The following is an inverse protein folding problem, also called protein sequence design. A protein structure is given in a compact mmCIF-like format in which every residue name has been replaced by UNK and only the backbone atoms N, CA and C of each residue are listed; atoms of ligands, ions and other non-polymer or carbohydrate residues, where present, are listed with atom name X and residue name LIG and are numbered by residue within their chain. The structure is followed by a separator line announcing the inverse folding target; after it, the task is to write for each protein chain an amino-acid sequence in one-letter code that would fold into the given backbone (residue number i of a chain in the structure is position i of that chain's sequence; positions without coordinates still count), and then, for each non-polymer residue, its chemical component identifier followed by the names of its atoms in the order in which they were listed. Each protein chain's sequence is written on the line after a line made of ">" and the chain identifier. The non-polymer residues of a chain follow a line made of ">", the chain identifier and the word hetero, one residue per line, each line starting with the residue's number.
data_IF_657052782131
#
_entry.id   IF_657052782131
#
_cell.length_a   1.000
_cell.length_b   1.000
_cell.length_c   1.000
_cell.angle_alpha   90.00
_cell.angle_beta   90.00
_cell.angle_gamma   90.00
#
_symmetry.space_group_name_H-M   'P 1'
#
loop_
_entity.id
_entity.type
_entity.pdbx_description
1 polymer ?
#
# COMPACT_ATOMS: atom_id res chain seq x y z
N UNK A 1 -28.91 15.92 -8.42
CA UNK A 1 -27.10 16.02 -8.93
C UNK A 1 -26.84 14.76 -9.65
N UNK A 2 -27.97 14.79 -10.84
CA UNK A 2 -28.15 13.64 -11.56
C UNK A 2 -28.03 13.84 -13.31
N UNK A 3 -26.85 14.16 -13.68
CA UNK A 3 -26.73 15.09 -15.31
C UNK A 3 -25.44 15.35 -15.62
N UNK A 4 -24.75 14.61 -15.55
CA UNK A 4 -23.34 14.52 -16.15
C UNK A 4 -22.63 13.02 -16.85
N UNK A 5 -23.51 12.41 -17.38
CA UNK A 5 -22.97 11.01 -17.82
C UNK A 5 -23.55 10.73 -19.42
N UNK A 6 -23.66 11.77 -20.24
CA UNK A 6 -24.51 10.92 -21.18
C UNK A 6 -23.79 12.23 -21.94
N UNK A 7 -22.94 12.32 -22.66
CA UNK A 7 -21.74 13.20 -23.48
C UNK A 7 -20.74 12.33 -23.70
N UNK A 8 -20.30 11.23 -24.54
CA UNK A 8 -19.05 10.62 -24.67
C UNK A 8 -19.67 9.48 -25.76
N UNK A 9 -19.99 10.28 -27.06
CA UNK A 9 -20.75 9.34 -27.82
C UNK A 9 -20.03 9.69 -29.16
N UNK A 10 -19.08 10.47 -29.69
CA UNK A 10 -19.18 10.40 -31.18
C UNK A 10 -17.71 9.98 -31.52
N UNK A 11 -18.09 9.03 -32.74
CA UNK A 11 -17.04 8.74 -33.19
C UNK A 11 -16.16 9.35 -33.80
N UNK A 12 -14.74 9.05 -33.36
CA UNK A 12 -13.48 9.60 -34.04
C UNK A 12 -13.40 9.07 -35.14
N UNK A 13 -13.27 9.82 -36.09
CA UNK A 13 -13.05 9.80 -37.47
C UNK A 13 -11.21 9.75 -37.24
N UNK A 14 -10.52 8.95 -37.30
CA UNK A 14 -8.83 9.28 -37.05
C UNK A 14 -8.76 8.43 -38.50
N UNK A 15 -7.87 9.59 -39.73
CA UNK A 15 -7.20 9.67 -40.98
C UNK A 15 -5.42 8.97 -40.47
N UNK A 16 -5.62 7.59 -41.25
CA UNK A 16 -4.64 6.86 -41.12
C UNK A 16 -3.35 7.14 -41.33
N UNK A 17 -3.09 7.91 -41.10
CA UNK A 17 -1.97 8.84 -41.70
C UNK A 17 -0.79 9.93 -41.46
N UNK A 18 -1.19 10.07 -40.47
CA UNK A 18 -0.78 10.98 -39.44
C UNK A 18 0.56 10.47 -38.38
N UNK A 19 1.65 10.41 -38.25
CA UNK A 19 2.52 9.93 -37.06
C UNK A 19 2.00 10.32 -36.10
N UNK A 20 1.22 9.97 -35.16
CA UNK A 20 1.11 10.14 -33.88
C UNK A 20 2.79 10.72 -33.49
N UNK A 21 2.68 11.71 -32.98
CA UNK A 21 4.10 12.17 -32.46
C UNK A 21 3.80 11.48 -30.90
N UNK A 22 4.93 10.57 -30.80
CA UNK A 22 4.94 9.65 -29.50
C UNK A 22 5.53 11.17 -28.52
N UNK A 23 4.34 11.92 -28.04
CA UNK A 23 4.34 12.58 -26.94
C UNK A 23 4.55 11.48 -25.68
N UNK A 24 6.12 11.88 -25.54
CA UNK A 24 6.59 10.96 -23.86
C UNK A 24 5.50 11.32 -22.88
N UNK A 25 4.64 10.62 -22.08
CA UNK A 25 3.91 10.87 -21.22
C UNK A 25 4.69 11.73 -19.95
N UNK A 26 5.25 12.44 -19.89
CA UNK A 26 5.46 13.17 -18.95
C UNK A 26 4.73 13.21 -17.61
N UNK A 27 4.70 12.53 -16.99
CA UNK A 27 4.45 12.97 -15.78
C UNK A 27 3.88 14.05 -15.82
N UNK A 28 2.52 15.38 -15.65
CA UNK A 28 2.00 16.52 -15.52
C UNK A 28 2.24 16.90 -13.52
N UNK A 29 2.54 17.90 -13.08
CA UNK A 29 2.55 18.30 -12.09
C UNK A 29 0.77 18.13 -10.92
N UNK A 30 -0.28 18.18 -12.21
CA UNK A 30 -1.37 18.01 -11.58
C UNK A 30 -1.69 16.02 -11.00
N UNK A 31 -1.14 15.73 -12.07
CA UNK A 31 -1.04 14.17 -12.14
C UNK A 31 -0.36 13.49 -10.71
N UNK A 32 0.80 14.39 -10.45
CA UNK A 32 1.74 14.34 -9.83
C UNK A 32 1.13 14.28 -8.21
N UNK A 33 0.25 15.51 -8.02
CA UNK A 33 -0.37 15.77 -7.06
C UNK A 33 -1.57 15.00 -6.75
N UNK A 34 -2.17 14.09 -8.15
CA UNK A 34 -3.39 13.23 -7.55
C UNK A 34 -2.38 12.25 -6.95
N UNK A 35 -2.17 11.68 -7.75
CA UNK A 35 -1.59 10.02 -7.39
C UNK A 35 -0.53 10.50 -6.16
N UNK A 36 0.05 11.13 -5.96
CA UNK A 36 1.24 11.40 -4.78
C UNK A 36 -0.47 11.33 -3.60
N UNK A 37 -1.15 12.32 -3.74
CA UNK A 37 -2.07 12.38 -2.77
C UNK A 37 -2.94 10.69 -2.14
N UNK A 38 -3.34 10.31 -3.70
CA UNK A 38 -4.25 9.02 -3.46
C UNK A 38 -3.06 7.96 -3.29
N UNK A 39 -1.47 7.88 -3.32
CA UNK A 39 -0.88 7.33 -2.80
C UNK A 39 -0.38 6.99 -1.03
N UNK A 40 -0.16 8.53 -0.80
CA UNK A 40 -0.09 8.89 0.74
C UNK A 40 -1.26 8.45 1.77
N UNK A 41 -2.68 8.39 1.15
CA UNK A 41 -3.78 8.55 1.72
C UNK A 41 -3.81 6.89 1.81
N UNK A 42 -3.62 6.29 1.00
CA UNK A 42 -3.90 4.81 1.39
C UNK A 42 -3.10 3.75 0.98
N UNK A 43 -1.94 4.62 0.80
CA UNK A 43 -0.93 3.08 1.76
C UNK A 43 -1.29 2.20 3.05
N UNK A 44 -1.05 3.47 3.71
CA UNK A 44 -1.24 2.98 5.42
C UNK A 44 -2.62 2.72 5.55
N UNK A 45 -3.52 2.92 5.03
CA UNK A 45 -5.11 2.56 5.24
C UNK A 45 -5.25 0.93 4.98
N UNK A 46 -6.37 0.32 5.47
CA UNK A 46 -6.74 -0.84 4.93
C UNK A 46 -7.54 -0.71 3.71
N UNK A 47 -7.22 -0.03 3.03
CA UNK A 47 -8.17 0.36 2.11
C UNK A 47 -7.30 -0.51 0.07
N UNK A 48 -6.01 -0.41 0.02
CA UNK A 48 -5.59 -1.10 -1.05
C UNK A 48 -5.56 0.00 -1.91
N UNK A 49 -4.05 0.89 -1.68
CA UNK A 49 -3.13 1.72 -2.64
C UNK A 49 -3.57 1.45 -3.90
N UNK A 50 -3.43 0.01 -4.49
CA UNK A 50 -2.99 -0.88 -5.55
C UNK A 50 -4.68 -0.04 -6.86
N UNK A 51 -5.66 -0.90 -5.78
CA UNK A 51 -7.28 -0.45 -6.42
C UNK A 51 -7.37 1.02 -6.48
N UNK A 52 -6.85 2.08 -5.52
CA UNK A 52 -6.81 3.69 -5.91
C UNK A 52 -6.17 4.05 -6.78
N UNK A 53 -4.85 3.05 -7.06
CA UNK A 53 -3.72 3.71 -8.41
C UNK A 53 -4.66 3.24 -9.63
N UNK A 54 -4.94 2.45 -9.32
CA UNK A 54 -5.58 1.85 -10.95
C UNK A 54 -6.63 2.18 -11.42
N UNK A 55 -7.94 2.43 -10.50
CA UNK A 55 -8.49 3.83 -10.79
C UNK A 55 -8.00 5.20 -10.88
N UNK A 56 -7.39 5.42 -10.42
CA UNK A 56 -6.98 7.42 -10.45
C UNK A 56 -6.15 7.32 -11.88
N UNK A 57 -5.01 6.34 -11.84
CA UNK A 57 -4.26 6.46 -13.59
C UNK A 57 -5.60 6.04 -14.81
N UNK A 58 -6.54 5.44 -14.58
CA UNK A 58 -7.13 5.41 -15.73
C UNK A 58 -7.81 6.39 -15.90
N UNK A 59 -8.57 7.69 -14.38
CA UNK A 59 -9.72 8.80 -14.54
C UNK A 59 -8.25 9.76 -15.47
N UNK A 60 -7.36 9.55 -15.01
CA UNK A 60 -6.61 10.28 -15.63
C UNK A 60 -5.96 10.41 -16.80
N UNK A 61 -6.58 9.01 -17.41
CA UNK A 61 -5.96 8.68 -19.01
C UNK A 61 -4.48 8.58 -19.36
N UNK A 62 -3.91 8.05 -17.78
CA UNK A 62 -2.22 7.99 -17.90
C UNK A 62 -1.87 6.65 -18.29
N UNK A 63 -1.07 5.89 -18.54
CA UNK A 63 -0.38 5.27 -18.78
C UNK A 63 -0.51 3.98 -20.15
N UNK A 64 -1.41 4.46 -20.83
CA UNK A 64 -2.10 4.37 -21.68
C UNK A 64 -2.35 2.98 -22.15
N UNK A 65 -2.51 1.95 -23.08
CA UNK A 65 -2.57 0.26 -23.21
C UNK A 65 -1.23 0.20 -22.47
N UNK A 66 -2.12 -1.09 -21.50
CA UNK A 66 -0.69 -1.53 -20.44
C UNK A 66 0.16 -2.75 -21.35
N UNK A 67 -0.40 -3.39 -22.58
CA UNK A 67 0.76 -4.20 -23.42
C UNK A 67 0.38 -3.55 -25.05
N UNK A 68 2.07 -3.90 -25.04
CA UNK A 68 1.91 -3.53 -26.66
C UNK A 68 1.50 -4.78 -27.49
N UNK A 69 1.23 -4.56 -28.57
CA UNK A 69 0.94 -5.95 -29.66
C UNK A 69 1.64 -7.46 -29.65
N UNK A 70 3.12 -6.91 -28.84
CA UNK A 70 3.50 -8.23 -28.46
C UNK A 70 4.08 -8.91 -27.62
N UNK A 71 2.93 -8.42 -26.36
CA UNK A 71 2.82 -8.39 -25.29
C UNK A 71 3.72 -7.61 -24.14
N UNK A 72 4.87 -6.76 -24.69
CA UNK A 72 5.24 -5.90 -23.77
C UNK A 72 4.60 -4.76 -23.20
N UNK A 73 5.14 -4.62 -21.87
CA UNK A 73 4.54 -3.32 -21.42
C UNK A 73 4.64 -2.02 -22.35
N UNK A 74 4.03 -1.09 -22.45
CA UNK A 74 4.08 0.27 -23.20
C UNK A 74 4.88 1.27 -22.55
N UNK A 75 5.85 1.86 -22.86
CA UNK A 75 6.23 2.91 -22.21
C UNK A 75 5.93 3.90 -21.31
N UNK A 76 4.30 3.97 -22.00
CA UNK A 76 3.88 5.13 -20.57
C UNK A 76 3.18 4.48 -19.24
N UNK A 77 2.96 2.72 -19.29
CA UNK A 77 2.59 2.26 -18.64
C UNK A 77 3.81 1.78 -17.71
N UNK A 78 5.12 1.79 -18.39
CA UNK A 78 6.21 1.96 -17.58
C UNK A 78 6.60 3.07 -16.75
N UNK A 79 6.47 4.09 -17.54
CA UNK A 79 6.72 5.58 -16.75
C UNK A 79 5.42 5.64 -15.60
N UNK A 80 5.03 5.37 -15.51
CA UNK A 80 3.74 5.42 -14.40
C UNK A 80 4.06 4.39 -13.53
N UNK A 81 4.95 3.00 -13.40
CA UNK A 81 4.98 2.44 -12.40
C UNK A 81 6.01 2.98 -11.99
N UNK A 82 7.21 3.55 -12.74
CA UNK A 82 8.36 4.10 -11.99
C UNK A 82 8.01 5.26 -11.23
N UNK A 83 6.84 6.23 -11.73
CA UNK A 83 6.60 7.51 -10.70
C UNK A 83 6.28 6.80 -9.36
N UNK A 84 5.13 5.54 -9.57
CA UNK A 84 4.62 5.18 -8.37
C UNK A 84 5.37 4.40 -7.30
N UNK A 85 6.48 4.26 -7.49
CA UNK A 85 7.94 3.53 -6.77
C UNK A 85 8.58 5.22 -5.99
N UNK A 86 8.21 6.52 -6.32
CA UNK A 86 8.82 7.21 -6.33
C UNK A 86 7.85 7.90 -5.40
N UNK A 87 6.21 8.20 -5.69
CA UNK A 87 5.34 8.58 -4.73
C UNK A 87 5.48 7.82 -3.17
N UNK A 88 5.56 6.29 -3.46
CA UNK A 88 5.90 5.73 -2.57
C UNK A 88 6.80 5.53 -1.31
N UNK A 89 7.93 5.85 -1.70
CA UNK A 89 9.01 6.25 -1.09
C UNK A 89 8.85 7.76 -0.50
N UNK A 90 7.89 9.09 -0.56
CA UNK A 90 6.95 9.95 -0.12
C UNK A 90 6.22 9.44 1.11
N UNK A 91 5.75 8.19 0.89
CA UNK A 91 5.47 7.40 2.11
C UNK A 91 5.44 6.87 2.77
N UNK A 92 7.07 6.25 2.86
CA UNK A 92 7.92 5.71 3.53
C UNK A 92 8.31 6.72 4.61
N UNK A 93 8.50 7.71 3.83
CA UNK A 93 9.03 9.10 4.46
C UNK A 93 8.15 9.55 5.85
N UNK A 94 7.14 8.93 5.53
CA UNK A 94 5.75 9.97 6.55
C UNK A 94 6.05 8.80 8.05
N UNK A 95 6.42 7.73 7.44
CA UNK A 95 6.75 6.80 8.68
C UNK A 95 8.34 7.41 9.14
N UNK A 96 8.71 7.30 8.51
CA UNK A 96 10.36 7.74 9.03
C UNK A 96 10.17 9.20 9.83
N UNK A 97 9.61 10.04 9.80
CA UNK A 97 9.52 11.66 10.43
C UNK A 97 8.41 10.92 11.28
N UNK A 98 7.17 10.23 11.31
CA UNK A 98 6.40 9.68 12.33
C UNK A 98 6.27 9.26 13.69
N UNK A 99 7.62 8.14 13.25
CA UNK A 99 8.43 6.90 14.14
C UNK A 99 9.74 7.05 14.22
N UNK A 100 10.56 8.50 13.61
CA UNK A 100 11.56 8.10 14.19
C UNK A 100 12.22 7.68 15.79
N UNK A 101 11.79 8.31 16.50
CA UNK A 101 11.71 7.39 17.70
C UNK A 101 12.17 5.91 17.61
N UNK A 102 10.91 5.28 17.18
CA UNK A 102 11.01 3.66 17.62
C UNK A 102 12.32 3.12 16.51
N UNK A 103 12.44 4.04 15.53
CA UNK A 103 14.06 3.87 14.43
C UNK A 103 15.15 4.28 15.32
N UNK A 104 14.92 5.36 15.96
CA UNK A 104 15.93 5.77 16.75
C UNK A 104 16.80 4.64 18.05
N UNK A 105 15.17 4.01 18.22
CA UNK A 105 15.12 3.20 19.33
C UNK A 105 16.10 1.57 18.63
N UNK A 106 15.41 1.44 18.04
CA UNK A 106 16.30 0.27 16.87
C UNK A 106 17.84 0.62 17.02
N UNK A 107 17.65 1.43 16.13
CA UNK A 107 19.42 1.84 16.14
C UNK A 107 20.21 1.69 16.87
N UNK A 108 19.51 2.39 17.99
CA UNK A 108 20.82 2.72 19.02
C UNK A 108 20.74 1.14 20.09
N UNK A 109 19.77 0.40 19.58
CA UNK A 109 19.53 -1.27 20.39
C UNK A 109 20.49 -1.88 19.44
N UNK A 110 21.39 -1.84 18.07
CA UNK A 110 22.09 -2.33 17.29
C UNK A 110 23.47 -2.06 18.23
N UNK A 111 23.46 -0.87 18.66
CA UNK A 111 24.92 -0.67 19.06
C UNK A 111 24.61 -1.07 20.95
N UNK A 112 23.57 -1.77 21.41
CA UNK A 112 23.69 -2.61 22.55
C UNK A 112 22.96 -1.52 23.94
N UNK A 113 22.47 -0.15 23.28
CA UNK A 113 22.14 0.42 24.13
C UNK A 113 20.66 0.94 24.38
N UNK A 114 19.66 -0.11 24.11
CA UNK A 114 18.45 0.16 23.63
C UNK A 114 18.14 -1.61 23.26
N UNK A 115 17.85 -2.25 24.69
CA UNK A 115 17.23 -3.59 24.79
C UNK A 115 15.87 -3.72 24.14
N UNK A 116 14.95 -2.83 24.39
CA UNK A 116 13.76 -3.10 23.94
C UNK A 116 13.41 -2.63 21.95
N UNK A 117 14.20 -1.80 21.88
CA UNK A 117 14.75 -1.27 20.54
C UNK A 117 15.18 -2.47 19.90
N UNK A 118 16.14 -3.30 19.98
CA UNK A 118 16.86 -4.30 19.31
C UNK A 118 15.63 -5.16 19.46
N UNK A 119 15.14 -5.85 20.03
CA UNK A 119 13.93 -6.61 20.54
C UNK A 119 13.04 -6.27 19.27
N UNK A 120 12.27 -5.05 19.19
CA UNK A 120 11.42 -5.05 18.05
C UNK A 120 12.39 -4.70 16.47
N UNK A 121 13.07 -4.11 16.41
CA UNK A 121 14.05 -4.32 15.00
C UNK A 121 14.43 -5.84 14.74
N UNK A 122 14.23 -6.71 15.38
CA UNK A 122 14.58 -8.36 15.22
C UNK A 122 13.26 -9.01 15.01
N UNK A 123 12.07 -8.13 15.82
CA UNK A 123 10.70 -8.79 15.47
C UNK A 123 10.49 -8.05 13.85
N UNK A 124 10.31 -7.31 13.39
CA UNK A 124 10.04 -6.70 12.29
C UNK A 124 10.65 -7.25 11.17
N UNK A 125 12.24 -7.80 11.20
CA UNK A 125 12.81 -8.68 10.33
C UNK A 125 12.35 -9.66 10.15
N UNK A 126 12.19 -10.49 11.15
CA UNK A 126 11.36 -11.90 11.51
C UNK A 126 10.24 -11.98 10.75
N UNK A 127 9.22 -10.91 10.90
CA UNK A 127 8.33 -10.33 10.38
C UNK A 127 8.16 -10.37 8.76
N UNK A 128 9.20 -9.77 8.10
CA UNK A 128 9.44 -9.25 6.76
C UNK A 128 9.88 -10.49 6.01
N UNK A 129 10.64 -11.45 6.47
CA UNK A 129 11.15 -12.34 5.75
C UNK A 129 10.03 -13.45 5.08
N UNK A 130 8.99 -13.52 5.85
CA UNK A 130 8.15 -14.27 4.90
C UNK A 130 7.88 -13.62 3.21
N UNK A 131 7.24 -12.60 3.44
CA UNK A 131 7.21 -11.69 1.96
C UNK A 131 8.49 -11.64 1.51
N UNK A 132 9.77 -11.85 1.88
CA UNK A 132 10.78 -11.01 1.07
C UNK A 132 11.33 -12.88 0.47
N UNK A 133 11.27 -13.78 1.17
CA UNK A 133 11.40 -14.58 0.18
C UNK A 133 10.09 -15.32 -0.81
N UNK A 134 9.24 -14.79 -0.49
CA UNK A 134 8.01 -15.37 -1.60
C UNK A 134 8.22 -14.00 -2.65
N UNK A 135 8.55 -13.07 -1.92
CA UNK A 135 8.62 -12.02 -2.97
C UNK A 135 9.55 -12.37 -4.33
N UNK A 136 10.20 -12.84 -3.99
CA UNK A 136 11.90 -12.92 -4.84
C UNK A 136 11.47 -14.54 -5.63
N UNK A 137 10.68 -15.55 -4.84
CA UNK A 137 10.39 -16.43 -5.59
C UNK A 137 9.24 -16.40 -6.55
N UNK A 138 7.95 -15.72 -6.03
CA UNK A 138 6.75 -15.68 -7.14
C UNK A 138 6.35 -14.47 -8.05
N UNK A 139 6.94 -13.05 -7.42
CA UNK A 139 6.95 -12.19 -7.83
C UNK A 139 6.40 -11.66 -9.85
N UNK A 140 7.25 -12.68 -10.53
CA UNK A 140 6.63 -12.16 -11.69
C UNK A 140 5.45 -13.48 -12.18
N UNK A 141 5.77 -14.38 -11.51
CA UNK A 141 3.74 -15.44 -11.35
C UNK A 141 2.85 -14.32 -10.81
N UNK A 142 3.35 -13.72 -9.80
CA UNK A 142 1.91 -12.63 -9.15
C UNK A 142 1.67 -11.56 -9.94
N UNK A 143 2.99 -11.23 -10.51
CA UNK A 143 2.75 -9.95 -11.79
C UNK A 143 2.03 -10.31 -13.12
N UNK A 144 2.35 -11.62 -13.26
CA UNK A 144 1.95 -12.17 -14.70
C UNK A 144 0.31 -12.66 -14.47
N UNK A 145 0.22 -12.58 -13.11
CA UNK A 145 -1.37 -13.37 -13.21
C UNK A 145 -2.58 -13.03 -12.58
N UNK A 146 -1.68 -12.29 -11.70
CA UNK A 146 -2.49 -11.16 -10.45
C UNK A 146 -2.83 -9.78 -10.75
N UNK A 147 -2.42 -9.42 -11.52
CA UNK A 147 -2.00 -7.57 -11.62
C UNK A 147 -3.34 -7.49 -13.02
N UNK A 148 -4.34 -6.99 -12.44
CA UNK A 148 -5.14 -6.85 -13.38
C UNK A 148 -6.77 -6.21 -12.48
N UNK A 149 -7.92 -5.44 -13.04
CA UNK A 149 -8.80 -5.69 -12.31
C UNK A 149 -9.88 -6.31 -11.69
N UNK A 150 -9.94 -7.88 -12.41
CA UNK A 150 -10.65 -8.39 -11.59
C UNK A 150 -10.10 -9.48 -10.40
N UNK A 151 -8.75 -9.35 -10.53
CA UNK A 151 -8.41 -9.95 -9.54
C UNK A 151 -7.96 -9.15 -8.08
N UNK A 152 -8.20 -7.78 -8.53
CA UNK A 152 -7.95 -6.58 -7.65
C UNK A 152 -9.10 -6.31 -6.79
N UNK A 153 -10.27 -6.57 -7.38
CA UNK A 153 -12.07 -6.44 -6.63
C UNK A 153 -12.07 -7.39 -6.25
N UNK A 154 -11.49 -8.50 -6.55
CA UNK A 154 -12.25 -10.26 -5.80
C UNK A 154 -10.98 -9.96 -4.32
N UNK A 155 -9.97 -9.75 -4.52
CA UNK A 155 -9.22 -9.54 -3.22
C UNK A 155 -9.32 -8.43 -2.33
N UNK A 156 -10.08 -7.33 -2.91
CA UNK A 156 -10.46 -6.34 -2.48
C UNK A 156 -12.32 -6.64 -1.35
N UNK A 157 -13.07 -7.38 -2.14
CA UNK A 157 -14.04 -8.29 -1.69
C UNK A 157 -14.12 -9.01 -0.57
N UNK A 158 -12.75 -10.73 -0.61
CA UNK A 158 -12.39 -10.84 -0.03
C UNK A 158 -11.47 -10.71 1.54
N UNK A 159 -11.28 -9.04 1.30
CA UNK A 159 -10.65 -8.73 2.40
C UNK A 159 -11.95 -8.32 3.52
N UNK A 160 -12.89 -7.52 2.99
CA UNK A 160 -13.87 -7.04 3.74
C UNK A 160 -15.01 -8.26 4.94
N UNK A 161 -15.33 -9.09 4.48
CA UNK A 161 -15.39 -10.23 5.57
C UNK A 161 -14.26 -10.78 6.58
N UNK A 162 -13.43 -10.85 6.11
CA UNK A 162 -12.26 -11.14 7.13
C UNK A 162 -12.48 -10.09 8.31
N UNK A 163 -11.53 -8.74 7.86
CA UNK A 163 -12.16 -7.48 8.62
C UNK A 163 -13.10 -7.49 9.87
N UNK A 164 -14.78 -8.01 9.23
CA UNK A 164 -15.84 -7.90 9.91
C UNK A 164 -15.80 -9.08 10.73
N UNK A 165 -14.95 -10.14 10.68
CA UNK A 165 -15.25 -11.74 10.95
C UNK A 165 -13.69 -11.13 12.21
N UNK A 166 -12.76 -10.67 11.89
CA UNK A 166 -12.16 -10.38 12.62
C UNK A 166 -12.50 -9.37 14.11
N UNK A 167 -12.56 -8.61 13.46
CA UNK A 167 -13.27 -7.19 14.50
C UNK A 167 -14.81 -7.77 15.35
N UNK A 168 -15.37 -8.82 14.86
CA UNK A 168 -16.40 -9.19 16.13
C UNK A 168 -16.00 -10.72 16.62
N UNK A 169 -14.60 -11.41 16.52
CA UNK A 169 -14.35 -12.11 17.40
C UNK A 169 -13.15 -11.44 18.36
N UNK A 170 -12.79 -10.41 18.22
CA UNK A 170 -12.03 -9.28 18.94
C UNK A 170 -13.42 -9.03 20.37
N UNK A 171 -14.34 -8.48 19.79
CA UNK A 171 -15.68 -7.83 20.30
C UNK A 171 -15.73 -8.90 21.62
N UNK A 172 -15.72 -10.21 21.29
CA UNK A 172 -16.62 -11.14 21.67
C UNK A 172 -15.16 -11.53 22.88
N UNK A 173 -14.39 -11.70 22.58
CA UNK A 173 -13.11 -11.81 23.29
C UNK A 173 -12.94 -11.46 24.46
N UNK A 174 -13.18 -9.64 24.28
CA UNK A 174 -13.17 -8.23 24.75
C UNK A 174 -13.82 -8.12 25.84
N UNK A 175 -15.49 -8.69 25.52
CA UNK A 175 -16.05 -8.58 25.99
C UNK A 175 -16.08 -10.01 27.68
N UNK A 176 -15.16 -10.83 27.28
CA UNK A 176 -14.85 -12.26 28.45
C UNK A 176 -13.93 -11.69 29.45
N UNK A 177 -13.04 -10.60 29.01
CA UNK A 177 -11.92 -10.04 29.70
C UNK A 177 -12.49 -9.22 31.25
N UNK A 178 -11.95 -9.46 32.48
CA UNK A 178 -12.80 -8.40 32.98
C UNK A 178 -11.57 -7.71 33.45
N UNK A 179 -11.88 -6.48 33.28
CA UNK A 179 -11.44 -4.94 33.63
C UNK A 179 -10.82 -4.57 32.19
N UNK A 180 -11.53 -3.80 31.25
CA UNK A 180 -11.23 -2.77 30.54
C UNK A 180 -9.96 -1.81 30.61
N UNK A 181 -8.75 -2.52 31.10
CA UNK A 181 -7.67 -1.92 30.45
C UNK A 181 -6.64 -2.24 29.54
N UNK A 182 -6.06 -1.30 28.13
CA UNK A 182 -5.20 -1.61 27.61
C UNK A 182 -3.90 -3.01 27.90
N UNK A 183 -4.77 -3.93 28.03
CA UNK A 183 -3.86 -4.92 28.40
C UNK A 183 -2.74 -5.84 27.60
N UNK A 184 -3.12 -5.18 25.84
CA UNK A 184 -2.63 -5.51 24.78
C UNK A 184 -1.30 -5.89 24.92
N UNK A 185 -0.54 -7.25 23.83
CA UNK A 185 1.34 -7.22 23.57
C UNK A 185 2.01 -6.13 23.62
N UNK A 186 3.02 -5.74 24.03
CA UNK A 186 3.69 -4.76 23.63
C UNK A 186 4.81 -5.12 22.10
N UNK A 187 5.24 -4.80 21.15
CA UNK A 187 5.81 -4.31 20.10
C UNK A 187 6.87 -5.93 19.94
N UNK A 188 7.55 -5.12 21.34
CA UNK A 188 9.07 -5.80 21.23
C UNK A 188 9.17 -7.03 22.21
N UNK A 189 7.56 -7.36 22.18
CA UNK A 189 7.44 -8.37 23.42
C UNK A 189 6.70 -9.55 22.59
N UNK A 190 6.80 -9.54 21.09
CA UNK A 190 6.14 -10.92 20.10
C UNK A 190 7.23 -11.50 20.06
N UNK A 191 6.74 -13.03 20.18
CA UNK A 191 7.71 -14.27 19.89
C UNK A 191 7.74 -14.05 18.99
N UNK A 192 8.88 -15.34 18.16
CA UNK A 192 9.28 -15.30 16.63
C UNK A 192 8.16 -16.27 16.16
N UNK A 193 7.27 -16.67 15.98
CA UNK A 193 6.19 -17.63 15.66
C UNK A 193 5.09 -16.78 15.58
N UNK A 194 4.92 -15.59 16.47
CA UNK A 194 3.81 -14.52 16.36
C UNK A 194 4.17 -13.43 15.13
N UNK A 195 5.60 -13.31 14.87
CA UNK A 195 6.27 -12.70 14.00
C UNK A 195 6.19 -12.84 12.55
N UNK A 196 6.90 -14.46 12.54
CA UNK A 196 6.43 -15.16 11.20
C UNK A 196 5.20 -15.47 10.36
N UNK A 197 4.16 -15.42 11.93
CA UNK A 197 2.65 -15.64 11.61
C UNK A 197 2.24 -14.12 10.69
N UNK A 198 2.55 -13.23 11.74
CA UNK A 198 2.60 -11.64 11.13
C UNK A 198 2.57 -11.01 9.96
N UNK A 199 4.34 -11.84 9.07
CA UNK A 199 5.00 -11.89 7.83
C UNK A 199 4.06 -12.96 7.34
N UNK A 200 3.39 -14.28 7.15
CA UNK A 200 2.69 -14.59 6.62
C UNK A 200 1.72 -14.42 6.01
N UNK A 201 0.78 -13.54 6.84
CA UNK A 201 -0.44 -12.64 6.67
C UNK A 201 -0.11 -11.84 6.03
N UNK A 202 1.38 -11.05 5.63
CA UNK A 202 1.76 -9.52 4.91
C UNK A 202 2.44 -10.22 3.38
N UNK A 203 2.69 -11.61 3.34
CA UNK A 203 2.81 -12.64 2.07
C UNK A 203 2.07 -12.99 1.29
N UNK A 204 0.76 -12.97 1.84
CA UNK A 204 -0.94 -13.49 1.17
C UNK A 204 -1.13 -11.66 0.49
N UNK A 205 -0.68 -10.45 1.10
CA UNK A 205 -0.81 -9.14 0.52
C UNK A 205 -0.10 -8.82 -0.38
N UNK A 206 0.49 -9.86 -0.75
CA UNK A 206 1.56 -9.87 -2.45
C UNK A 206 0.26 -9.82 -3.32
N UNK A 207 -0.92 -10.67 -2.92
CA UNK A 207 -2.05 -10.35 -4.16
C UNK A 207 -2.37 -9.27 -4.47
N UNK A 208 -2.92 -8.24 -5.47
CA UNK A 208 -2.98 -7.00 -5.71
C UNK A 208 -4.18 -6.60 -4.88
N UNK A 209 -4.72 -5.61 -3.91
CA UNK A 209 -6.13 -5.69 -3.96
C UNK A 209 -6.07 -5.90 -2.69
N UNK A 210 -5.40 -6.92 -2.16
CA UNK A 210 -5.67 -7.56 -0.44
C UNK A 210 -5.01 -6.28 0.57
N UNK A 211 -3.79 -5.72 0.14
CA UNK A 211 -3.98 -4.58 1.18
C UNK A 211 -2.55 -5.05 2.50
N UNK A 212 -1.76 -4.66 1.98
CA UNK A 212 -0.61 -5.44 3.13
C UNK A 212 -0.83 -4.63 4.55
N UNK A 213 -1.57 -3.57 4.66
CA UNK A 213 -1.82 -3.01 5.77
C UNK A 213 -2.73 -3.35 6.41
N UNK A 214 -3.80 -3.76 5.55
CA UNK A 214 -4.91 -4.52 6.21
C UNK A 214 -3.83 -6.27 6.80
N UNK A 215 -3.60 -6.78 6.35
CA UNK A 215 -3.30 -8.34 6.43
C UNK A 215 -2.70 -7.77 8.09
N UNK A 216 -1.70 -7.44 7.79
CA UNK A 216 -0.69 -6.97 8.58
C UNK A 216 -1.47 -6.68 10.51
N UNK A 217 -2.11 -5.87 9.99
CA UNK A 217 -3.28 -5.02 11.18
C UNK A 217 -3.88 -6.49 11.74
N UNK A 218 -4.94 -7.16 10.63
CA UNK A 218 -5.14 -8.51 11.37
C UNK A 218 -4.35 -9.42 11.83
N UNK A 219 -3.46 -9.88 10.92
CA UNK A 219 -2.36 -10.53 12.01
C UNK A 219 -1.76 -10.11 13.45
N UNK A 220 -1.89 -8.73 13.23
CA UNK A 220 -1.50 -8.40 14.97
C UNK A 220 -2.37 -8.13 15.91
N UNK A 221 -3.88 -8.24 15.40
CA UNK A 221 -5.24 -8.59 16.42
C UNK A 221 -4.73 -10.15 16.34
N UNK A 222 -4.56 -10.70 15.87
CA UNK A 222 -4.66 -12.23 16.35
C UNK A 222 -3.70 -12.79 17.27
N UNK A 223 -2.70 -11.90 17.38
CA UNK A 223 -1.18 -12.71 17.87
C UNK A 223 -1.60 -11.54 19.52
N UNK A 224 -2.81 -10.72 19.24
CA UNK A 224 -2.69 -10.18 20.73
C UNK A 224 -2.21 -8.67 20.79
N UNK A 225 -2.12 -7.94 19.72
CA UNK A 225 -2.08 -6.64 19.97
C UNK A 225 -3.18 -5.95 19.85
N UNK A 226 -3.11 -4.73 20.64
CA UNK A 226 -4.25 -3.85 20.45
C UNK A 226 -4.68 -3.41 19.10
N UNK A 227 -5.69 -2.34 18.43
CA UNK A 227 -5.46 -1.66 17.47
C UNK A 227 -4.61 -0.82 16.87
N UNK A 228 -3.99 0.23 18.04
CA UNK A 228 -3.43 0.93 17.90
C UNK A 228 -1.87 0.55 17.61
N UNK A 229 -1.61 -0.92 18.80
CA UNK A 229 -0.46 -1.31 18.65
C UNK A 229 -0.04 -2.13 16.91
N UNK A 230 -1.34 -2.80 16.62
CA UNK A 230 -1.05 -3.41 15.52
C UNK A 230 -0.95 -2.62 14.55
N UNK A 231 -1.46 -1.00 14.17
CA UNK A 231 -1.24 -0.09 13.06
C UNK A 231 0.07 0.12 13.46
N UNK A 232 0.55 0.46 14.42
CA UNK A 232 1.85 0.77 14.45
C UNK A 232 2.70 -0.05 13.98
N UNK A 233 2.67 -1.44 14.55
CA UNK A 233 3.59 -2.75 13.85
C UNK A 233 3.62 -3.14 12.25
N UNK A 234 1.92 -2.91 11.85
CA UNK A 234 2.16 -2.23 10.35
C UNK A 234 2.53 -1.25 10.01
N UNK A 235 3.04 -0.50 10.22
CA UNK A 235 3.48 0.87 9.48
C UNK A 235 5.05 0.59 9.80
N UNK A 236 5.43 0.29 10.71
CA UNK A 236 7.24 0.13 11.26
C UNK A 236 7.66 -0.91 10.13
N UNK A 237 6.71 -2.22 10.09
CA UNK A 237 6.88 -3.44 9.52
C UNK A 237 6.61 -2.69 7.91
N UNK A 238 5.79 -2.14 7.36
CA UNK A 238 5.55 -1.48 5.76
C UNK A 238 7.07 -0.56 5.56
N UNK A 239 7.12 0.13 6.60
CA UNK A 239 8.68 0.94 6.48
C UNK A 239 10.26 0.06 6.14
N UNK A 240 10.25 -0.89 6.66
CA UNK A 240 11.41 -1.85 6.37
C UNK A 240 10.54 -2.89 5.01
N UNK A 241 9.42 -3.11 4.49
CA UNK A 241 9.30 -4.00 3.51
C UNK A 241 9.61 -2.87 2.15
N UNK A 242 8.41 -1.83 2.40
CA UNK A 242 8.22 -0.72 1.31
C UNK A 242 9.99 -0.24 1.08
N UNK A 243 11.05 -0.35 2.09
CA UNK A 243 12.06 0.36 1.97
C UNK A 243 13.09 -0.73 1.27
N UNK A 244 12.95 -1.57 1.63
CA UNK A 244 13.60 -3.28 0.75
C UNK A 244 12.97 -3.19 -0.84
N UNK A 245 11.92 -3.06 -1.07
CA UNK A 245 11.30 -3.01 -2.05
C UNK A 245 11.41 -1.30 -3.66
N UNK A 246 11.64 -0.87 -2.69
CA UNK A 246 12.22 0.54 -3.48
C UNK A 246 13.72 0.64 -3.38
N UNK A 247 14.40 0.23 -3.02
CA UNK A 247 15.84 -0.02 -2.65
C UNK A 247 16.06 -1.16 -4.28
N UNK A 248 15.42 -2.20 -4.06
CA UNK A 248 15.66 -3.42 -4.51
C UNK A 248 15.48 -3.20 -6.38
N UNK A 249 14.20 -2.24 -6.44
CA UNK A 249 14.04 -1.47 -7.83
C UNK A 249 14.88 -0.69 -8.22
N UNK A 250 15.51 0.46 -7.20
CA UNK A 250 16.27 1.59 -7.77
C UNK A 250 17.64 0.44 -8.08
N UNK A 251 17.74 -0.88 -7.77
CA UNK A 251 19.44 -1.10 -7.87
C UNK A 251 18.77 -1.76 -9.30
N UNK A 252 18.14 -2.33 -9.78
CA UNK A 252 17.52 -3.17 -10.77
C UNK A 252 17.60 -2.06 -11.62
N UNK A 253 16.40 -1.50 -11.73
CA UNK A 253 15.86 -0.44 -12.78
C UNK A 253 16.20 1.17 -12.66
N UNK A 254 17.20 1.69 -11.90
CA UNK A 254 17.33 3.48 -11.72
C UNK A 254 17.69 3.90 -12.88
N UNK A 255 18.59 3.45 -13.54
CA UNK A 255 18.83 4.16 -14.70
C UNK A 255 17.68 4.46 -15.66
N UNK A 256 16.88 3.42 -15.63
CA UNK A 256 15.87 3.49 -16.34
C UNK A 256 14.76 4.54 -15.98
N UNK A 257 14.39 4.43 -14.79
CA UNK A 257 14.04 5.54 -14.36
C UNK A 257 14.50 6.94 -14.16
N UNK A 258 15.91 6.78 -14.29
CA UNK A 258 16.54 8.37 -13.98
C UNK A 258 16.34 9.26 -15.30
N UNK A 259 15.94 8.70 -16.67
CA UNK A 259 15.58 9.00 -18.29
C UNK A 259 14.25 9.25 -18.53
N UNK A 260 13.55 8.57 -17.77
CA UNK A 260 12.08 8.32 -17.80
C UNK A 260 11.20 9.33 -17.13
N UNK A 261 11.63 9.64 -15.75
CA UNK A 261 10.94 10.24 -14.67
C UNK A 261 11.63 11.91 -14.69
N UNK A 262 10.70 12.84 -14.92
CA UNK A 262 11.04 14.48 -14.68
C UNK A 262 10.96 14.96 -13.16
N UNK A 263 12.26 15.50 -12.95
CA UNK A 263 12.18 15.82 -11.56
C UNK A 263 11.52 16.60 -10.93
N UNK A 264 11.37 17.79 -11.29
CA UNK A 264 9.64 18.36 -11.07
C UNK A 264 8.58 17.97 -10.76
N UNK A 265 7.73 16.84 -11.26
CA UNK A 265 6.42 16.42 -10.76
C UNK A 265 6.90 15.30 -10.01
N UNK A 266 7.95 14.71 -9.89
CA UNK A 266 8.65 13.41 -9.10
C UNK A 266 9.00 14.17 -7.36
N UNK A 267 9.40 15.17 -7.69
CA UNK A 267 9.54 16.16 -5.70
C UNK A 267 8.12 16.87 -5.18
N UNK A 268 7.42 16.72 -6.24
CA UNK A 268 5.89 17.57 -6.30
C UNK A 268 5.27 16.18 -5.23
N UNK A 269 5.32 14.95 -6.60
CA UNK A 269 4.63 14.11 -5.85
C UNK A 269 4.72 13.34 -5.01
N UNK A 270 6.80 12.86 -4.63
CA UNK A 270 7.30 13.10 -3.12
C UNK A 270 6.75 13.50 -1.85
N UNK A 271 6.33 15.30 -2.28
CA UNK A 271 6.01 15.68 -0.83
C UNK A 271 4.72 15.85 -0.28
N UNK A 272 3.78 15.98 -1.27
CA UNK A 272 2.39 15.37 -1.39
C UNK A 272 2.29 13.91 -0.51
N UNK A 273 2.80 12.94 -1.42
CA UNK A 273 2.84 11.62 -1.14
C UNK A 273 2.99 11.58 0.74
N UNK A 274 3.87 12.15 0.78
CA UNK A 274 4.82 12.47 2.34
C UNK A 274 3.49 13.29 3.05
N UNK A 275 3.16 14.14 3.16
CA UNK A 275 1.94 14.90 3.47
C UNK A 275 1.40 14.56 4.24
N UNK A 276 0.21 13.56 2.84
CA UNK A 276 -0.85 12.82 3.09
C UNK A 276 -0.50 11.72 3.42
N UNK A 277 0.36 10.96 3.46
CA UNK A 277 0.39 9.80 4.09
C UNK A 277 0.98 10.04 6.14
N UNK A 278 1.32 11.09 6.47
CA UNK A 278 1.46 11.61 7.48
C UNK A 278 0.46 12.03 8.49
N UNK A 279 -0.69 12.44 7.78
CA UNK A 279 -2.16 12.90 7.73
C UNK A 279 -2.79 11.73 8.08
N UNK A 280 -2.98 10.90 7.16
CA UNK A 280 -3.40 10.06 7.12
C UNK A 280 -3.58 8.53 8.58
N UNK A 281 -2.20 8.39 8.52
CA UNK A 281 -1.33 7.70 9.22
C UNK A 281 -1.61 7.87 11.03
N UNK A 282 -1.44 9.59 10.99
CA UNK A 282 -2.12 9.86 12.83
C UNK A 282 -3.87 9.86 12.68
N UNK A 283 -4.54 10.20 11.65
CA UNK A 283 -5.71 9.59 11.69
C UNK A 283 -6.30 8.56 11.57
N UNK A 284 -5.73 7.34 10.72
CA UNK A 284 -5.73 6.43 11.63
C UNK A 284 -5.80 5.42 12.48
N UNK A 285 -4.44 5.79 13.20
CA UNK A 285 -4.32 5.78 14.62
C UNK A 285 -5.32 6.27 15.65
N UNK A 286 -5.81 7.52 15.60
CA UNK A 286 -6.68 7.92 16.38
C UNK A 286 -8.65 7.66 15.98
N UNK A 287 -8.47 7.01 14.92
CA UNK A 287 -9.66 6.60 14.51
C UNK A 287 -9.48 4.96 15.26
N UNK A 288 -8.48 3.99 14.87
CA UNK A 288 -8.34 3.00 15.84
C UNK A 288 -8.49 2.99 17.01
N UNK A 289 -8.34 3.75 17.81
CA UNK A 289 -8.15 3.74 19.83
C UNK A 289 -9.57 4.07 19.51
N UNK A 290 -10.40 4.52 18.83
CA UNK A 290 -11.89 4.43 19.41
C UNK A 290 -12.86 3.55 18.31
N UNK A 291 -12.04 3.21 17.13
CA UNK A 291 -13.50 2.85 16.30
C UNK A 291 -12.67 0.94 15.87
N UNK A 292 -13.12 0.29 15.13
CA UNK A 292 -12.58 -0.61 14.59
C UNK A 292 -12.19 -0.62 13.12
N UNK A 293 -12.38 -1.82 12.70
CA UNK A 293 -11.90 -2.02 11.10
C UNK A 293 -13.38 -1.87 10.11
N UNK A 294 -14.68 -2.00 10.86
CA UNK A 294 -15.94 -2.20 9.77
C UNK A 294 -16.08 -1.08 8.66
N UNK A 295 -15.31 0.44 9.08
CA UNK A 295 -15.65 1.25 8.28
C UNK A 295 -14.59 1.02 6.71
N UNK A 296 -13.75 0.42 6.87
CA UNK A 296 -12.69 -0.09 5.87
C UNK A 296 -13.51 -0.98 5.38
N UNK A 297 -14.02 -2.15 6.17
CA UNK A 297 -14.32 -3.01 5.28
C UNK A 297 -15.54 -2.94 4.33
N UNK A 298 -16.43 -2.17 4.55
CA UNK A 298 -17.74 -1.67 3.86
C UNK A 298 -17.29 -0.90 2.63
N UNK A 299 -15.99 0.63 2.85
CA UNK A 299 -15.06 0.87 1.73
C UNK A 299 -14.66 0.05 0.78
N UNK A 300 -14.30 -1.42 1.34
CA UNK A 300 -13.58 -2.46 0.70
C UNK A 300 -14.64 -2.50 -0.40
N UNK A 301 -15.91 -2.77 -0.83
CA UNK A 301 -16.74 -3.58 -0.47
C UNK A 301 -17.26 -2.54 -2.02
N UNK A 302 -17.50 -1.54 -1.52
CA UNK A 302 -17.95 0.14 -2.72
C UNK A 302 -16.91 -0.18 -3.43
N UNK A 303 -15.38 -0.11 -3.02
CA UNK A 303 -14.84 -0.05 -4.09
C UNK A 303 -14.21 -1.09 -5.10
N UNK A 304 -14.53 -2.32 -5.13
CA UNK A 304 -14.52 -3.31 -5.61
C UNK A 304 -15.78 -3.56 -6.00
N UNK A 305 -16.79 -2.78 -5.96
CA UNK A 305 -18.10 -3.21 -7.35
C UNK A 305 -17.57 -1.83 -7.93
N UNK A 306 -16.80 -0.58 -7.51
CA UNK A 306 -16.50 0.47 -8.59
C UNK A 306 -15.57 -0.14 -9.57
N UNK A 307 -14.47 -0.72 -9.17
CA UNK A 307 -13.47 -1.32 -9.94
C UNK A 307 -14.37 -2.22 -11.07
N UNK A 308 -15.07 -3.04 -10.55
CA UNK A 308 -16.20 -4.01 -11.27
C UNK A 308 -16.88 -3.23 -12.27
N UNK A 309 -17.34 -2.13 -12.40
CA UNK A 309 -18.24 -1.62 -12.98
C UNK A 309 -17.37 -0.52 -14.12
N UNK A 310 -15.96 -0.25 -14.18
CA UNK A 310 -14.79 0.65 -14.85
C UNK A 310 -13.97 -0.65 -15.41
N UNK A 311 -13.64 -2.28 -15.14
CA UNK A 311 -13.60 -2.66 -15.68
C UNK A 311 -13.56 -3.34 -17.02
#
# INVERSE_FOLDING_TARGET
>A
MIAACAALAMPCHCRADDPVPATEATMDYSDAVVLGSVEGITEYLPVSSTGHLILTSRALGIGGETSTADGTRSAGAQAVDNYLVVIQAGAIAAVAILYWRDLLAMLMGLFGKDRNGLRLGINLVVAFLPAAVLGLLLNDWIEEKLFGPIPVAVALALGAPLMLGIEWWRKRDSASAPGGADTGKELHSLSCGQCLFIGAMQAVAMCPGTSRSMMTIVGGYIVGLTPVKSARFSFLLGFITLSAATVFTLLKHGREMAQTISPGPALVGLAVATLTAALSVKWLVSYLSRHGLALFAYYRVVLALIILAVA
#
